data_IF_242090730907
#
_entry.id   IF_242090730907
#
_cell.length_a   1.000
_cell.length_b   1.000
_cell.length_c   1.000
_cell.angle_alpha   90.00
_cell.angle_beta   90.00
_cell.angle_gamma   90.00
#
_symmetry.space_group_name_H-M   'P 1'
#
loop_
_entity.id
_entity.type
_entity.pdbx_description
1 polymer ?
#
# COMPACT_ATOMS: atom_id res chain seq x y z
N UNK A 1 17.88 -17.21 28.90
CA UNK A 1 18.52 -16.87 27.96
C UNK A 1 17.98 -17.03 26.47
N UNK A 2 17.17 -15.75 25.95
CA UNK A 2 16.10 -15.78 25.29
C UNK A 2 17.38 -15.08 23.76
N UNK A 3 17.70 -16.11 22.98
CA UNK A 3 18.30 -15.95 21.54
C UNK A 3 17.15 -14.58 20.78
N UNK A 4 17.60 -13.65 21.09
CA UNK A 4 17.10 -12.88 20.30
C UNK A 4 18.29 -12.81 18.47
N UNK A 5 17.53 -13.42 17.74
CA UNK A 5 18.29 -13.05 16.58
C UNK A 5 17.99 -12.89 15.76
N UNK A 6 18.51 -11.11 15.96
CA UNK A 6 18.30 -10.02 15.00
C UNK A 6 18.93 -10.38 14.16
N UNK A 7 18.11 -9.78 12.82
CA UNK A 7 18.25 -10.00 11.54
C UNK A 7 20.13 -9.81 11.21
N UNK A 8 20.67 -10.81 11.29
CA UNK A 8 22.11 -10.83 10.65
C UNK A 8 21.99 -10.19 9.06
N UNK A 9 22.67 -9.55 8.33
CA UNK A 9 22.45 -9.63 6.58
C UNK A 9 23.06 -10.78 6.52
N UNK A 10 22.73 -11.38 5.07
CA UNK A 10 22.26 -10.72 4.26
C UNK A 10 21.19 -11.66 3.06
N UNK A 11 19.57 -10.83 3.39
CA UNK A 11 18.61 -12.03 3.09
C UNK A 11 17.55 -11.47 2.56
N UNK A 12 18.10 -10.03 2.51
CA UNK A 12 16.87 -8.88 1.99
C UNK A 12 16.29 -9.98 0.95
N UNK A 13 16.82 -10.51 -0.38
CA UNK A 13 16.28 -11.26 -1.39
C UNK A 13 14.75 -12.43 -0.87
N UNK A 14 14.95 -13.19 -0.15
CA UNK A 14 14.35 -14.28 0.73
C UNK A 14 13.40 -13.44 1.09
N UNK A 15 13.49 -11.96 1.82
CA UNK A 15 12.21 -11.91 2.50
C UNK A 15 11.40 -11.26 1.57
N UNK A 16 11.89 -10.21 0.76
CA UNK A 16 11.78 -9.82 -0.66
C UNK A 16 10.20 -10.59 -1.41
N UNK A 17 10.81 -12.14 -1.56
CA UNK A 17 10.45 -13.45 -2.19
C UNK A 17 9.17 -13.39 -1.11
N UNK A 18 9.21 -13.43 0.19
CA UNK A 18 8.13 -13.89 1.20
C UNK A 18 7.31 -12.94 1.37
N UNK A 19 7.61 -11.74 1.14
CA UNK A 19 6.28 -10.26 1.22
C UNK A 19 5.41 -10.50 -0.08
N UNK A 20 5.76 -11.19 -1.12
CA UNK A 20 5.20 -11.10 -2.25
C UNK A 20 3.69 -12.40 -2.01
N UNK A 21 3.80 -13.09 -0.91
CA UNK A 21 2.89 -13.93 -0.56
C UNK A 21 1.99 -13.50 0.56
N UNK A 22 2.87 -12.33 1.57
CA UNK A 22 2.32 -11.96 2.83
C UNK A 22 3.21 -11.03 3.02
N UNK A 23 2.66 -9.91 4.27
CA UNK A 23 3.38 -9.05 4.85
C UNK A 23 4.28 -9.66 5.36
N UNK A 24 5.22 -8.69 5.69
CA UNK A 24 6.00 -8.90 6.87
C UNK A 24 6.46 -7.94 7.41
N UNK A 25 6.02 -8.11 8.87
CA UNK A 25 5.99 -7.16 9.87
C UNK A 25 7.31 -6.89 10.92
N UNK A 26 8.37 -6.35 10.50
CA UNK A 26 9.72 -5.62 10.53
C UNK A 26 9.60 -4.84 12.27
N UNK A 27 9.84 -5.99 13.38
CA UNK A 27 10.46 -5.60 14.96
C UNK A 27 11.44 -4.78 15.32
N UNK A 28 11.54 -3.74 16.02
CA UNK A 28 13.20 -3.51 16.73
C UNK A 28 13.17 -3.26 18.20
N UNK A 29 13.17 -3.83 19.21
CA UNK A 29 12.91 -3.89 20.39
C UNK A 29 11.32 -3.94 20.73
N UNK A 30 10.86 -5.21 20.32
CA UNK A 30 9.71 -5.46 20.58
C UNK A 30 8.52 -4.39 20.15
N UNK A 31 8.91 -3.76 19.04
CA UNK A 31 8.01 -2.47 18.33
C UNK A 31 8.02 -2.67 17.42
N UNK A 32 6.90 -2.86 16.36
CA UNK A 32 6.58 -2.85 15.02
C UNK A 32 6.72 -1.08 14.37
N UNK A 33 8.15 -1.29 13.60
CA UNK A 33 9.13 0.04 12.89
C UNK A 33 8.66 -0.11 11.35
N UNK A 34 8.41 -1.06 10.60
CA UNK A 34 7.86 -1.17 9.44
C UNK A 34 7.21 -2.60 8.82
N UNK A 35 6.86 -2.09 7.82
CA UNK A 35 6.34 -3.80 7.03
C UNK A 35 6.63 -3.58 5.73
N UNK A 36 7.26 -4.93 5.19
CA UNK A 36 7.89 -5.60 3.97
C UNK A 36 6.85 -5.67 2.99
N UNK A 37 5.88 -5.01 1.73
CA UNK A 37 5.07 -5.75 1.31
C UNK A 37 5.59 -6.05 -0.12
N UNK A 38 5.17 -7.50 -0.71
CA UNK A 38 5.29 -7.62 -1.99
C UNK A 38 3.94 -6.97 -3.00
N UNK A 39 4.52 -6.94 -4.20
CA UNK A 39 3.06 -6.25 -5.16
C UNK A 39 3.08 -7.87 -6.26
N UNK A 40 1.54 -8.43 -6.38
CA UNK A 40 1.69 -9.52 -6.89
C UNK A 40 2.23 -9.44 -8.09
N UNK A 41 1.38 -8.01 -8.57
CA UNK A 41 1.18 -6.94 -10.20
C UNK A 41 1.79 -6.01 -10.20
N UNK A 42 1.62 -5.12 -11.20
CA UNK A 42 2.03 -3.67 -11.52
C UNK A 42 0.28 -3.13 -10.65
N UNK A 43 -0.66 -3.79 -11.14
CA UNK A 43 -1.89 -3.18 -10.90
C UNK A 43 -2.00 -2.90 -9.17
N UNK A 44 -1.18 -4.21 -8.47
CA UNK A 44 -1.13 -3.75 -6.97
C UNK A 44 -0.04 -2.46 -6.81
N UNK A 45 1.02 -2.54 -7.83
CA UNK A 45 1.58 -1.68 -7.21
C UNK A 45 1.23 0.18 -7.63
N UNK A 46 -0.07 -0.19 -8.62
CA UNK A 46 0.03 1.02 -8.86
C UNK A 46 -1.47 1.66 -7.47
N UNK A 47 -2.25 0.92 -7.31
CA UNK A 47 -3.11 0.88 -6.43
C UNK A 47 -2.70 1.10 -4.92
N UNK A 48 -1.70 0.70 -4.44
CA UNK A 48 -0.75 1.12 -3.69
C UNK A 48 -0.40 2.61 -3.85
N UNK A 49 0.25 2.91 -5.13
CA UNK A 49 0.66 4.53 -5.30
C UNK A 49 -0.21 5.27 -5.28
N UNK A 50 -1.65 5.25 -5.58
CA UNK A 50 -2.67 5.98 -5.64
C UNK A 50 -3.29 6.31 -4.24
N UNK A 51 -3.37 4.76 -3.54
CA UNK A 51 -3.74 5.23 -2.12
C UNK A 51 -3.00 5.98 -1.44
N UNK A 52 -1.77 6.28 -1.67
CA UNK A 52 -0.99 6.82 -0.71
C UNK A 52 -0.49 8.06 -1.37
N UNK A 53 -0.96 9.02 -2.73
CA UNK A 53 -1.11 9.80 -3.12
C UNK A 53 -1.68 10.74 -2.69
N UNK A 54 -1.63 11.87 -1.68
CA UNK A 54 -2.60 13.25 -1.39
C UNK A 54 -3.31 13.83 -2.21
N UNK A 55 -2.31 13.82 -3.61
CA UNK A 55 -2.92 14.78 -4.60
C UNK A 55 -4.13 13.94 -5.67
N UNK A 56 -4.07 12.68 -5.13
CA UNK A 56 -5.08 11.82 -5.65
C UNK A 56 -6.27 11.74 -4.63
N UNK A 57 -5.51 11.20 -3.52
CA UNK A 57 -6.97 11.21 -2.16
C UNK A 57 -7.36 12.60 -2.62
N UNK A 58 -7.18 14.00 -2.73
CA UNK A 58 -7.56 15.22 -3.15
C UNK A 58 -8.71 14.91 -4.61
N UNK A 59 -8.43 14.27 -5.36
CA UNK A 59 -9.21 14.33 -6.25
C UNK A 59 -10.37 13.68 -6.03
N UNK A 60 -10.53 12.86 -5.33
CA UNK A 60 -11.26 11.71 -4.88
C UNK A 60 -12.56 12.55 -3.79
N UNK A 61 -11.68 13.24 -3.09
CA UNK A 61 -12.54 14.28 -2.24
C UNK A 61 -13.68 15.28 -2.82
N UNK A 62 -12.97 15.86 -3.81
CA UNK A 62 -13.68 16.65 -4.43
C UNK A 62 -14.67 16.06 -5.26
N UNK A 63 -14.17 14.77 -6.47
CA UNK A 63 -15.18 14.04 -6.80
C UNK A 63 -16.25 13.57 -6.05
N UNK A 64 -16.12 13.29 -5.22
CA UNK A 64 -17.36 12.98 -3.67
C UNK A 64 -18.29 13.84 -3.22
N UNK A 65 -17.61 15.28 -3.13
CA UNK A 65 -18.11 16.80 -3.14
C UNK A 65 -19.38 17.09 -4.10
N UNK A 66 -18.61 16.61 -5.33
CA UNK A 66 -19.21 16.91 -6.66
C UNK A 66 -20.24 16.36 -7.23
N UNK A 67 -20.66 14.89 -7.16
CA UNK A 67 -21.02 13.83 -7.04
C UNK A 67 -22.45 14.22 -6.18
N UNK A 68 -21.83 14.16 -4.70
CA UNK A 68 -23.05 14.88 -3.38
C UNK A 68 -24.21 16.15 -3.62
N UNK A 69 -23.44 16.99 -4.83
CA UNK A 69 -24.09 18.46 -5.33
C UNK A 69 -24.76 18.17 -6.37
N UNK A 70 -24.16 16.82 -7.29
CA UNK A 70 -25.41 16.23 -8.64
C UNK A 70 -24.47 17.43 -9.41
N UNK A 71 -23.06 17.36 -9.33
CA UNK A 71 -21.92 17.78 -10.27
C UNK A 71 -21.35 16.67 -11.18
N UNK A 72 -22.16 16.00 -11.68
CA UNK A 72 -22.00 14.57 -12.48
C UNK A 72 -22.60 14.44 -13.43
N UNK A 73 -21.83 13.39 -14.68
CA UNK A 73 -22.72 13.05 -15.89
C UNK A 73 -23.01 11.55 -15.21
N UNK A 74 -23.90 11.09 -16.05
CA UNK A 74 -24.11 9.43 -15.98
C UNK A 74 -23.39 9.32 -16.75
N UNK A 75 -22.75 7.79 -16.66
CA UNK A 75 -22.13 7.14 -17.39
C UNK A 75 -23.07 6.64 -18.62
N UNK A 76 -24.34 6.77 -19.16
CA UNK A 76 -24.98 6.61 -19.88
C UNK A 76 -25.18 7.79 -20.68
N UNK A 77 -24.51 8.97 -20.40
CA UNK A 77 -24.75 10.11 -21.06
C UNK A 77 -23.15 10.66 -21.43
N UNK A 78 -21.89 9.92 -21.50
CA UNK A 78 -20.73 9.90 -21.89
C UNK A 78 -20.63 9.16 -23.08
N UNK A 79 -20.27 10.05 -24.27
CA UNK A 79 -19.98 8.74 -25.88
C UNK A 79 -18.42 8.40 -26.16
#
# INVERSE_FOLDING_TARGET
MSSRKGLQGNHLSSYVEKANEQDIVITSDSRHVAVLTGFADEDNYLEYRLLNDPQFQGIIDRSREDAREGRVTRLEDIE
#
